data_IF_154603709870
#
_entry.id   IF_154603709870
#
_cell.length_a   1.000
_cell.length_b   1.000
_cell.length_c   1.000
_cell.angle_alpha   90.00
_cell.angle_beta   90.00
_cell.angle_gamma   90.00
#
_symmetry.space_group_name_H-M   'P 1'
#
loop_
_entity.id
_entity.type
_entity.pdbx_description
1 polymer ?
#
# COMPACT_ATOMS: atom_id res chain seq x y z
N UNK A 1 -32.94 -53.12 -14.49
CA UNK A 1 -32.70 -53.32 -15.38
C UNK A 1 -32.48 -54.53 -15.51
N UNK A 2 -31.65 -55.29 -15.30
CA UNK A 2 -30.81 -56.90 -15.81
C UNK A 2 -32.17 -57.84 -15.63
N UNK A 3 -32.70 -58.46 -14.47
CA UNK A 3 -33.96 -58.89 -14.40
C UNK A 3 -35.32 -58.50 -15.82
N UNK A 4 -35.73 -57.59 -15.26
CA UNK A 4 -36.59 -56.71 -16.24
C UNK A 4 -36.04 -57.06 -17.90
N UNK A 5 -35.08 -56.97 -18.21
CA UNK A 5 -34.34 -57.28 -19.47
C UNK A 5 -34.36 -58.86 -20.04
N UNK A 6 -34.03 -59.55 -18.55
CA UNK A 6 -34.14 -61.15 -18.69
C UNK A 6 -35.44 -61.83 -19.13
N UNK A 7 -36.25 -60.82 -18.44
CA UNK A 7 -37.98 -61.52 -18.44
C UNK A 7 -38.68 -61.28 -19.72
N UNK A 8 -38.27 -60.04 -20.22
CA UNK A 8 -38.64 -59.72 -21.64
C UNK A 8 -37.94 -60.30 -22.59
N UNK A 9 -36.48 -60.65 -23.01
CA UNK A 9 -36.16 -62.13 -23.52
C UNK A 9 -37.03 -63.58 -22.90
N UNK A 10 -36.80 -64.06 -22.05
CA UNK A 10 -37.74 -65.07 -21.66
C UNK A 10 -38.83 -65.56 -22.66
N UNK A 11 -39.89 -64.09 -22.21
CA UNK A 11 -41.07 -63.83 -23.24
C UNK A 11 -41.15 -64.01 -24.60
N UNK A 12 -40.30 -62.80 -24.86
CA UNK A 12 -39.76 -62.92 -26.86
C UNK A 12 -39.68 -64.41 -27.33
N UNK A 13 -38.90 -65.07 -26.56
CA UNK A 13 -38.06 -66.37 -26.63
C UNK A 13 -39.49 -67.49 -26.68
N UNK A 14 -40.39 -67.32 -26.16
CA UNK A 14 -41.63 -68.21 -25.54
C UNK A 14 -42.65 -67.98 -26.83
N UNK A 15 -42.95 -66.95 -27.82
CA UNK A 15 -43.78 -66.77 -28.33
C UNK A 15 -43.26 -67.33 -30.05
N UNK A 16 -44.12 -67.61 -31.31
CA UNK A 16 -44.18 -68.07 -32.45
C UNK A 16 -44.91 -67.09 -33.68
N UNK A 17 -45.37 -66.21 -33.06
CA UNK A 17 -46.44 -65.34 -34.04
C UNK A 17 -45.35 -64.00 -33.65
N UNK A 18 -45.28 -63.73 -35.66
CA UNK A 18 -44.29 -62.23 -35.56
C UNK A 18 -45.15 -61.20 -34.86
N UNK A 19 -46.47 -60.70 -34.73
CA UNK A 19 -47.27 -60.05 -34.12
C UNK A 19 -46.72 -59.88 -32.40
N UNK A 20 -47.29 -61.18 -31.97
CA UNK A 20 -47.10 -61.18 -30.66
C UNK A 20 -45.71 -61.03 -29.86
N UNK A 21 -44.28 -61.49 -31.01
CA UNK A 21 -42.89 -60.95 -30.42
C UNK A 21 -42.99 -59.08 -30.69
N UNK A 22 -43.45 -58.64 -31.58
CA UNK A 22 -43.49 -57.48 -31.77
C UNK A 22 -44.16 -56.45 -30.37
N UNK A 23 -45.03 -57.16 -30.40
CA UNK A 23 -45.86 -56.48 -28.84
C UNK A 23 -45.44 -56.59 -27.77
N UNK A 24 -44.18 -58.27 -27.29
CA UNK A 24 -43.44 -58.80 -26.13
C UNK A 24 -42.61 -57.98 -26.37
N UNK A 25 -41.77 -57.33 -27.13
CA UNK A 25 -40.57 -56.20 -27.72
C UNK A 25 -40.94 -55.03 -26.74
N UNK A 26 -41.96 -54.67 -27.78
CA UNK A 26 -42.81 -53.34 -26.98
C UNK A 26 -42.87 -53.00 -25.67
N UNK A 27 -43.53 -54.01 -25.49
CA UNK A 27 -43.85 -54.22 -23.96
C UNK A 27 -42.41 -54.59 -22.75
N UNK A 28 -41.38 -55.14 -23.18
CA UNK A 28 -40.20 -55.30 -22.18
C UNK A 28 -39.09 -53.72 -22.58
N UNK A 29 -39.20 -53.02 -23.27
CA UNK A 29 -38.30 -51.75 -24.41
C UNK A 29 -39.29 -50.88 -22.58
N UNK A 30 -40.51 -51.22 -22.63
CA UNK A 30 -40.96 -50.15 -21.99
C UNK A 30 -41.05 -50.50 -19.87
N UNK A 31 -41.56 -51.68 -20.16
CA UNK A 31 -40.92 -52.46 -18.85
C UNK A 31 -39.68 -51.93 -18.19
N UNK A 32 -38.69 -52.09 -19.26
CA UNK A 32 -36.91 -51.66 -18.90
C UNK A 32 -37.10 -50.11 -18.67
N UNK A 33 -37.84 -49.50 -19.69
CA UNK A 33 -37.49 -47.87 -19.42
C UNK A 33 -38.22 -47.00 -18.05
N UNK A 34 -38.95 -47.69 -17.53
CA UNK A 34 -39.73 -47.67 -16.10
C UNK A 34 -39.06 -48.09 -14.93
N UNK A 35 -37.58 -48.66 -15.15
CA UNK A 35 -36.54 -48.77 -14.08
C UNK A 35 -36.24 -47.83 -13.48
N UNK A 36 -36.81 -47.12 -12.38
CA UNK A 36 -35.70 -45.77 -12.00
C UNK A 36 -34.57 -46.68 -10.74
N UNK A 37 -33.66 -45.90 -11.34
CA UNK A 37 -32.25 -45.79 -10.34
C UNK A 37 -33.09 -46.40 -8.96
N UNK A 38 -32.53 -47.74 -7.87
CA UNK A 38 -32.44 -47.58 -7.05
C UNK A 38 -32.63 -46.60 -5.76
N UNK A 39 -33.26 -46.24 -4.68
CA UNK A 39 -33.53 -45.11 -3.98
C UNK A 39 -32.14 -45.22 -3.00
N UNK A 40 -31.00 -46.61 -2.70
CA UNK A 40 -30.27 -46.95 -2.24
C UNK A 40 -29.01 -45.33 -2.84
N UNK A 41 -28.95 -46.01 -4.06
CA UNK A 41 -27.84 -45.10 -5.45
C UNK A 41 -27.94 -43.88 -5.07
N UNK A 42 -29.40 -43.30 -5.29
CA UNK A 42 -29.49 -41.69 -5.35
C UNK A 42 -29.21 -40.94 -3.49
N UNK A 43 -29.13 -41.87 -2.48
CA UNK A 43 -29.27 -41.34 -0.90
C UNK A 43 -27.79 -41.41 -0.97
N UNK A 44 -26.84 -42.57 -1.60
CA UNK A 44 -25.53 -42.48 -1.56
C UNK A 44 -25.12 -41.84 -2.33
N UNK A 45 -25.30 -41.22 -3.16
CA UNK A 45 -24.92 -40.18 -4.30
C UNK A 45 -24.96 -38.62 -3.34
N UNK A 46 -26.34 -38.25 -2.86
CA UNK A 46 -26.82 -37.25 -2.06
C UNK A 46 -25.62 -37.23 -0.97
N UNK A 47 -25.44 -38.51 -0.39
CA UNK A 47 -24.60 -38.38 0.99
C UNK A 47 -22.95 -38.02 0.44
N UNK A 48 -22.32 -38.39 -0.56
CA UNK A 48 -21.37 -38.06 -1.32
C UNK A 48 -20.85 -36.47 -1.38
N UNK A 49 -22.40 -35.85 -2.16
CA UNK A 49 -22.78 -34.51 -1.80
C UNK A 49 -22.31 -33.73 -0.71
N UNK A 50 -22.88 -34.43 0.34
CA UNK A 50 -23.26 -33.63 1.83
C UNK A 50 -21.79 -33.68 2.41
N UNK A 51 -20.86 -34.47 2.38
CA UNK A 51 -19.44 -35.03 2.76
C UNK A 51 -18.77 -34.12 2.23
N UNK A 52 -18.79 -33.81 0.24
CA UNK A 52 -17.89 -32.80 -0.18
C UNK A 52 -18.63 -31.35 0.47
N UNK A 53 -19.57 -31.40 0.26
CA UNK A 53 -19.90 -30.12 0.87
C UNK A 53 -19.33 -29.29 2.06
N UNK A 54 -19.54 -30.44 2.89
CA UNK A 54 -18.40 -30.48 4.33
C UNK A 54 -17.03 -29.96 4.36
N UNK A 55 -16.05 -30.50 3.56
CA UNK A 55 -15.28 -30.66 3.06
C UNK A 55 -14.82 -29.20 2.66
N UNK A 56 -15.56 -28.67 1.45
CA UNK A 56 -15.26 -27.45 1.02
C UNK A 56 -15.54 -26.29 1.95
N UNK A 57 -16.31 -26.40 2.76
CA UNK A 57 -16.58 -25.25 4.31
C UNK A 57 -15.70 -25.70 4.83
N UNK A 58 -14.98 -26.57 5.14
CA UNK A 58 -13.84 -26.31 5.86
C UNK A 58 -12.89 -25.60 5.66
N UNK A 59 -12.48 -25.80 4.30
CA UNK A 59 -11.23 -25.34 3.53
C UNK A 59 -11.84 -23.43 3.56
N UNK A 60 -12.73 -23.31 2.88
CA UNK A 60 -13.42 -22.13 2.89
C UNK A 60 -12.83 -21.09 4.40
N UNK A 61 -13.58 -21.79 5.46
CA UNK A 61 -13.43 -21.44 6.63
C UNK A 61 -11.92 -20.86 7.26
N UNK A 62 -10.93 -22.31 7.08
CA UNK A 62 -9.77 -22.06 7.34
C UNK A 62 -8.90 -21.46 6.49
N UNK A 63 -9.18 -20.11 5.22
CA UNK A 63 -9.03 -19.74 4.25
C UNK A 63 -8.05 -18.47 5.03
N UNK A 64 -6.87 -18.10 4.79
CA UNK A 64 -6.10 -17.43 5.70
C UNK A 64 -6.38 -16.00 5.36
N UNK A 65 -6.14 -15.36 4.18
CA UNK A 65 -6.45 -14.60 3.46
C UNK A 65 -7.68 -13.79 3.17
N UNK A 66 -9.13 -14.43 3.37
CA UNK A 66 -10.53 -14.14 3.35
C UNK A 66 -10.97 -13.62 4.71
N UNK A 67 -11.93 -12.21 4.53
CA UNK A 67 -12.57 -11.88 5.55
C UNK A 67 -13.71 -12.78 6.11
N UNK A 68 -14.41 -12.74 7.60
CA UNK A 68 -15.69 -13.34 7.59
C UNK A 68 -16.89 -13.25 6.51
N UNK A 69 -17.36 -12.45 5.71
CA UNK A 69 -18.09 -11.92 4.95
C UNK A 69 -17.73 -12.75 3.59
N UNK A 70 -16.71 -12.33 3.14
CA UNK A 70 -15.95 -13.00 1.88
C UNK A 70 -15.93 -14.82 1.92
N UNK A 71 -15.91 -15.35 3.58
CA UNK A 71 -16.04 -16.57 3.73
C UNK A 71 -17.21 -17.36 3.75
N UNK A 72 -18.51 -16.27 4.41
CA UNK A 72 -19.53 -16.40 4.19
C UNK A 72 -20.36 -16.50 3.00
N UNK A 73 -19.91 -15.52 2.54
CA UNK A 73 -20.53 -15.63 0.72
C UNK A 73 -20.19 -16.82 -0.10
N UNK A 74 -19.23 -16.97 -0.13
CA UNK A 74 -18.23 -18.53 -0.40
C UNK A 74 -19.40 -19.79 0.33
N UNK A 75 -19.18 -19.76 1.30
CA UNK A 75 -20.54 -21.12 1.95
C UNK A 75 -21.97 -20.95 1.35
N UNK A 76 -22.14 -19.96 1.67
CA UNK A 76 -23.47 -19.66 0.60
C UNK A 76 -23.71 -20.08 -0.57
N UNK A 77 -22.48 -19.85 -1.87
CA UNK A 77 -22.34 -20.35 -2.83
C UNK A 77 -22.42 -21.77 -2.48
N UNK A 78 -21.64 -22.38 -2.09
CA UNK A 78 -20.90 -24.31 -1.81
C UNK A 78 -22.55 -24.51 -1.65
N UNK A 79 -23.41 -24.38 -0.84
CA UNK A 79 -24.84 -24.70 -0.41
C UNK A 79 -25.89 -24.35 -1.29
N UNK A 80 -25.54 -23.43 -2.31
CA UNK A 80 -26.44 -23.59 -3.54
C UNK A 80 -26.16 -24.52 -4.48
N UNK A 81 -24.56 -24.48 -4.69
CA UNK A 81 -24.44 -25.94 -5.36
C UNK A 81 -24.40 -26.75 -5.22
N UNK A 82 -24.62 -27.33 -3.75
CA UNK A 82 -24.76 -28.96 -3.26
C UNK A 82 -26.71 -29.10 -3.42
N UNK A 83 -26.83 -27.85 -3.52
CA UNK A 83 -28.68 -28.20 -3.24
C UNK A 83 -29.13 -28.28 -4.90
N UNK A 84 -28.46 -28.11 -5.68
CA UNK A 84 -28.34 -27.66 -7.21
C UNK A 84 -27.98 -29.43 -7.89
N UNK A 85 -26.51 -29.92 -7.23
CA UNK A 85 -26.42 -30.88 -7.37
C UNK A 85 -27.58 -32.19 -6.52
N UNK A 86 -28.00 -31.77 -5.17
CA UNK A 86 -29.22 -32.90 -4.79
C UNK A 86 -30.23 -33.04 -5.82
N UNK A 87 -30.83 -32.28 -6.22
CA UNK A 87 -31.81 -31.58 -7.25
C UNK A 87 -31.60 -32.61 -8.57
N UNK A 88 -30.42 -32.38 -9.20
CA UNK A 88 -29.93 -33.19 -10.01
C UNK A 88 -30.14 -34.37 -10.03
N UNK A 89 -29.61 -35.09 -8.95
CA UNK A 89 -29.48 -36.24 -8.75
C UNK A 89 -31.08 -37.03 -8.06
N UNK A 90 -31.90 -36.19 -7.80
CA UNK A 90 -32.94 -36.80 -7.61
C UNK A 90 -34.08 -36.68 -8.86
N UNK A 91 -33.29 -36.30 -10.03
CA UNK A 91 -34.41 -35.74 -11.31
C UNK A 91 -33.83 -36.95 -12.16
N UNK A 92 -33.31 -37.64 -11.56
CA UNK A 92 -32.46 -38.57 -12.96
C UNK A 92 -32.73 -40.31 -12.78
N UNK A 93 -32.81 -40.64 -14.05
CA UNK A 93 -33.73 -42.02 -14.42
C UNK A 93 -33.22 -43.18 -14.47
N UNK A 94 -31.58 -43.02 -14.59
CA UNK A 94 -30.45 -44.33 -14.35
C UNK A 94 -29.20 -43.80 -13.41
N UNK A 95 -29.00 -45.23 -13.56
CA UNK A 95 -27.47 -45.19 -12.56
C UNK A 95 -26.50 -44.12 -12.91
N UNK A 96 -26.00 -44.24 -14.53
CA UNK A 96 -25.01 -43.87 -14.75
C UNK A 96 -25.29 -42.18 -14.96
N UNK A 97 -26.67 -42.10 -15.25
CA UNK A 97 -27.41 -40.13 -14.77
C UNK A 97 -26.66 -39.79 -13.49
N UNK A 98 -27.10 -40.94 -12.18
CA UNK A 98 -26.86 -40.47 -10.99
C UNK A 98 -25.60 -40.27 -10.69
N UNK A 99 -24.18 -41.16 -11.47
CA UNK A 99 -23.14 -41.10 -11.40
C UNK A 99 -22.50 -39.65 -12.15
N UNK A 100 -22.76 -39.53 -13.19
CA UNK A 100 -22.91 -38.01 -13.79
C UNK A 100 -23.28 -37.16 -13.00
N UNK A 101 -24.61 -36.84 -12.11
CA UNK A 101 -24.89 -36.02 -12.27
C UNK A 101 -24.58 -35.72 -10.19
N UNK A 102 -23.41 -36.60 -9.85
CA UNK A 102 -22.85 -36.38 -8.28
C UNK A 102 -20.95 -35.96 -8.96
N UNK A 103 -20.74 -36.42 -9.87
CA UNK A 103 -19.71 -36.12 -10.55
C UNK A 103 -19.38 -34.60 -11.02
N UNK A 104 -20.50 -33.96 -11.58
CA UNK A 104 -20.76 -32.50 -11.68
C UNK A 104 -20.52 -31.95 -10.49
N UNK A 105 -21.79 -32.49 -9.38
CA UNK A 105 -22.15 -31.96 -8.80
C UNK A 105 -20.93 -31.32 -7.32
N UNK A 106 -20.22 -32.54 -7.34
CA UNK A 106 -18.80 -32.27 -6.70
C UNK A 106 -17.63 -31.40 -7.20
N UNK A 107 -17.65 -31.79 -8.60
CA UNK A 107 -16.87 -30.82 -9.19
C UNK A 107 -17.27 -29.36 -8.58
N UNK A 108 -18.32 -28.99 -9.44
CA UNK A 108 -18.93 -27.48 -9.06
C UNK A 108 -18.80 -26.94 -7.53
N UNK A 109 -18.91 -28.29 -6.58
CA UNK A 109 -18.40 -27.44 -5.14
C UNK A 109 -17.00 -27.39 -4.66
N UNK A 110 -16.14 -28.42 -5.41
CA UNK A 110 -14.60 -28.11 -5.57
C UNK A 110 -14.12 -26.33 -5.79
N UNK A 111 -14.94 -26.11 -6.93
CA UNK A 111 -14.55 -24.95 -7.40
C UNK A 111 -14.52 -23.76 -6.73
N UNK A 112 -15.69 -23.47 -5.87
CA UNK A 112 -15.82 -22.85 -4.48
C UNK A 112 -14.58 -22.52 -3.77
N UNK A 113 -14.18 -20.92 -4.08
CA UNK A 113 -13.14 -20.37 -2.98
C UNK A 113 -14.20 -18.69 -2.64
N UNK A 114 -13.67 -18.76 -1.23
CA UNK A 114 -13.60 -17.13 -1.30
C UNK A 114 -12.70 -16.28 -1.79
N UNK A 115 -13.70 -14.85 -2.80
CA UNK A 115 -13.17 -14.41 -3.54
C UNK A 115 -12.41 -12.87 -2.64
N UNK A 116 -11.03 -13.56 -2.18
CA UNK A 116 -10.13 -12.82 -0.98
C UNK A 116 -9.61 -11.71 -1.05
N UNK A 117 -10.27 -10.49 -1.78
CA UNK A 117 -9.62 -9.32 -2.63
C UNK A 117 -9.44 -7.99 -1.52
N UNK A 118 -10.36 -7.97 -0.52
CA UNK A 118 -10.28 -7.09 0.30
C UNK A 118 -9.48 -6.91 1.22
N UNK A 119 -8.37 -7.73 1.89
CA UNK A 119 -7.18 -6.98 2.39
C UNK A 119 -6.49 -6.71 1.48
N UNK A 120 -6.20 -7.00 0.15
CA UNK A 120 -5.34 -6.93 -0.71
C UNK A 120 -5.17 -5.55 -1.47
N UNK A 121 -6.39 -4.98 -1.63
CA UNK A 121 -7.15 -4.00 -2.37
C UNK A 121 -6.86 -3.14 -1.14
N UNK A 122 -7.31 -3.45 0.62
CA UNK A 122 -6.74 -2.41 1.21
C UNK A 122 -4.98 -1.78 1.10
N UNK A 123 -4.24 -3.32 1.11
CA UNK A 123 -2.74 -2.79 1.20
C UNK A 123 -2.45 -2.02 -0.28
N UNK A 124 -2.93 -2.36 -1.68
CA UNK A 124 -3.00 -1.67 -2.90
C UNK A 124 -2.88 -0.12 -2.31
N UNK A 125 -4.06 0.16 -1.84
CA UNK A 125 -4.26 1.43 -1.32
C UNK A 125 -3.32 2.40 -0.55
N UNK A 126 -3.15 1.78 0.56
CA UNK A 126 -2.02 2.10 1.01
C UNK A 126 -0.36 2.13 0.33
N UNK A 127 -0.31 0.95 -0.19
CA UNK A 127 1.05 1.74 -0.85
C UNK A 127 0.60 2.98 -1.99
N UNK A 128 0.13 2.97 -2.16
CA UNK A 128 -0.48 4.23 -3.40
C UNK A 128 -0.42 5.04 -2.76
N UNK A 129 -0.64 5.51 -1.52
CA UNK A 129 -0.80 6.14 -0.85
C UNK A 129 0.49 6.72 -0.22
N UNK A 130 1.66 5.90 0.18
CA UNK A 130 3.15 5.37 0.67
C UNK A 130 3.79 5.92 -0.39
N UNK A 131 3.77 5.61 -1.97
CA UNK A 131 4.28 6.19 -3.33
C UNK A 131 4.36 7.75 -3.53
N UNK A 132 2.73 8.45 -3.53
CA UNK A 132 2.34 9.56 -3.25
C UNK A 132 3.39 10.81 -2.03
N UNK A 133 3.16 9.82 -0.99
CA UNK A 133 3.96 10.72 0.36
C UNK A 133 5.15 10.42 0.23
N UNK A 134 5.96 9.17 -0.52
CA UNK A 134 6.95 9.58 -0.74
C UNK A 134 7.57 10.28 -1.25
N UNK A 135 6.66 10.84 -2.91
CA UNK A 135 7.69 12.15 -3.90
C UNK A 135 7.28 13.02 -2.80
N UNK A 136 6.47 13.33 -2.13
CA UNK A 136 6.28 14.55 -1.31
C UNK A 136 7.12 14.84 -0.75
N UNK A 137 7.71 13.63 0.34
CA UNK A 137 8.53 14.27 1.11
C UNK A 137 10.47 14.26 0.08
N UNK A 138 10.30 13.39 -0.81
CA UNK A 138 11.26 13.91 -1.52
C UNK A 138 11.57 15.50 -2.13
N UNK A 139 10.48 15.68 -2.81
CA UNK A 139 10.37 17.19 -3.52
C UNK A 139 10.05 18.08 -2.46
N UNK A 140 10.37 18.38 -1.08
CA UNK A 140 10.43 19.02 -0.10
C UNK A 140 11.38 19.93 -0.47
N UNK A 141 10.82 21.33 0.07
CA UNK A 141 12.24 22.39 -0.51
C UNK A 141 12.55 22.60 0.68
N UNK A 142 14.01 22.79 0.50
CA UNK A 142 14.58 23.42 1.66
C UNK A 142 15.01 22.41 3.21
N UNK A 143 14.44 20.96 2.62
CA UNK A 143 14.73 19.94 3.72
C UNK A 143 16.04 19.28 3.23
N UNK A 144 17.41 18.84 3.89
CA UNK A 144 18.19 18.05 3.41
C UNK A 144 17.76 16.33 3.63
N UNK A 145 18.66 15.70 3.02
CA UNK A 145 18.75 14.67 2.41
C UNK A 145 18.46 13.57 3.55
N UNK A 146 19.17 13.99 4.64
CA UNK A 146 19.09 13.41 6.60
C UNK A 146 17.60 13.39 6.49
N UNK A 147 17.11 14.86 6.86
CA UNK A 147 15.74 15.10 6.66
C UNK A 147 14.81 14.23 6.20
N UNK A 148 14.90 14.42 4.67
CA UNK A 148 14.03 13.56 4.32
C UNK A 148 14.02 11.86 4.39
N UNK A 149 15.42 11.50 4.78
CA UNK A 149 15.51 10.24 4.90
C UNK A 149 15.12 9.54 6.20
N UNK A 150 15.01 10.64 7.40
CA UNK A 150 14.50 10.52 9.06
C UNK A 150 12.80 10.36 8.75
N UNK A 151 11.99 11.02 7.80
CA UNK A 151 10.90 10.57 7.23
C UNK A 151 10.13 9.59 6.54
N UNK A 152 11.03 9.29 5.38
CA UNK A 152 11.03 8.35 4.76
C UNK A 152 11.19 6.91 5.95
N UNK A 153 12.00 6.80 6.65
CA UNK A 153 11.57 5.88 7.83
C UNK A 153 10.84 5.71 8.53
N UNK A 154 10.21 6.94 8.74
CA UNK A 154 8.94 6.89 9.68
C UNK A 154 7.90 6.42 8.71
N UNK A 155 7.73 6.95 7.07
CA UNK A 155 6.78 6.33 6.59
C UNK A 155 6.66 4.86 6.03
N UNK A 156 8.10 4.31 6.00
CA UNK A 156 8.40 2.79 6.09
C UNK A 156 7.59 1.86 7.20
N UNK A 157 7.60 2.91 8.23
CA UNK A 157 7.18 2.13 9.63
C UNK A 157 5.65 2.11 9.60
N UNK A 158 5.43 3.50 9.16
CA UNK A 158 3.79 3.50 9.31
C UNK A 158 2.58 2.49 7.85
N UNK A 159 3.57 2.17 7.07
CA UNK A 159 3.53 1.53 5.95
C UNK A 159 3.01 -0.05 6.71
N UNK A 160 4.02 -0.38 7.20
CA UNK A 160 4.78 -1.64 7.72
C UNK A 160 3.74 -2.30 8.71
N UNK A 161 3.32 -1.08 9.42
CA UNK A 161 2.26 -0.97 10.97
C UNK A 161 0.60 -1.53 10.24
N UNK A 162 0.24 -0.45 9.26
CA UNK A 162 -0.93 -0.74 8.11
C UNK A 162 -1.35 -2.13 7.65
N UNK A 163 -0.41 -2.64 7.02
CA UNK A 163 0.13 -4.04 6.71
C UNK A 163 -0.37 -4.83 7.54
N UNK A 164 0.38 -4.73 9.33
CA UNK A 164 0.13 -5.67 9.86
C UNK A 164 -1.28 -5.63 10.42
N UNK A 165 -1.99 -4.03 10.65
CA UNK A 165 -3.84 -4.25 10.66
C UNK A 165 -4.54 -4.74 10.03
N UNK A 166 -4.25 -4.36 8.36
CA UNK A 166 -4.92 -5.24 7.67
C UNK A 166 -5.23 -6.62 7.25
N UNK A 167 -4.02 -7.69 8.14
CA UNK A 167 -3.63 -8.69 7.76
C UNK A 167 -4.59 -9.41 9.20
N UNK A 168 -4.36 -8.97 10.52
CA UNK A 168 -5.14 -9.48 11.39
C UNK A 168 -6.74 -8.50 10.96
N UNK A 169 -7.04 -8.18 10.75
CA UNK A 169 -8.27 -8.02 10.37
C UNK A 169 -9.56 -8.97 10.12
N UNK A 170 -10.33 -9.36 10.93
CA UNK A 170 -11.47 -10.40 10.70
C UNK A 170 -12.46 -9.95 9.61
N UNK A 171 -12.50 -9.04 9.24
CA UNK A 171 -14.40 -8.04 8.60
C UNK A 171 -13.89 -7.16 7.70
N UNK A 172 -14.81 -7.02 6.79
CA UNK A 172 -14.18 -5.99 5.67
C UNK A 172 -14.72 -5.18 6.60
N UNK A 173 -15.43 -4.31 7.45
CA UNK A 173 -15.36 -3.46 8.49
C UNK A 173 -13.76 -2.63 8.85
N UNK A 174 -13.16 -4.00 9.80
CA UNK A 174 -11.81 -4.25 9.97
C UNK A 174 -10.62 -3.67 9.36
N UNK A 175 -10.90 -4.29 7.97
CA UNK A 175 -10.14 -4.01 7.02
C UNK A 175 -10.00 -2.68 6.59
N UNK A 176 -11.84 -1.64 6.52
CA UNK A 176 -11.67 -0.65 5.82
C UNK A 176 -11.04 0.76 6.93
N UNK A 177 -11.05 0.16 8.60
CA UNK A 177 -10.57 0.99 9.69
C UNK A 177 -9.12 0.64 9.43
N UNK A 178 -8.43 -0.26 9.35
CA UNK A 178 -6.86 -0.31 9.09
C UNK A 178 -6.59 0.52 8.01
N UNK A 179 -6.94 0.23 6.90
CA UNK A 179 -6.31 1.12 5.79
C UNK A 179 -6.96 2.36 5.90
N UNK A 180 -8.14 3.03 6.13
CA UNK A 180 -8.36 4.24 6.40
C UNK A 180 -7.52 4.96 7.38
N UNK A 181 -6.96 4.36 8.32
CA UNK A 181 -6.18 4.47 9.93
C UNK A 181 -4.30 4.58 9.51
N UNK A 182 -4.15 3.79 8.64
CA UNK A 182 -3.32 3.73 7.80
C UNK A 182 -2.29 5.08 6.89
N UNK A 183 -3.36 5.03 5.92
CA UNK A 183 -3.53 6.48 5.17
C UNK A 183 -3.03 7.37 5.79
N UNK A 184 -4.19 7.90 6.76
CA UNK A 184 -4.39 8.82 7.79
C UNK A 184 -3.15 9.39 8.45
N UNK A 185 -1.98 7.82 8.81
CA UNK A 185 -1.23 8.19 9.38
C UNK A 185 0.12 8.40 8.41
N UNK A 186 0.30 7.83 7.15
CA UNK A 186 0.94 8.16 6.02
C UNK A 186 0.95 9.75 5.61
N UNK A 187 -0.51 9.86 5.78
CA UNK A 187 -0.64 11.24 5.12
C UNK A 187 0.09 12.49 5.93
N UNK A 188 0.09 12.40 7.31
CA UNK A 188 0.66 13.22 8.61
C UNK A 188 2.30 13.29 8.24
N UNK A 189 3.06 12.10 7.50
CA UNK A 189 4.21 11.99 7.92
C UNK A 189 5.07 12.93 6.72
N UNK A 190 5.48 14.11 7.73
CA UNK A 190 6.77 15.09 6.41
C UNK A 190 7.92 15.28 7.11
N UNK A 191 8.54 15.74 6.09
CA UNK A 191 10.04 16.13 6.71
C UNK A 191 10.19 17.04 7.26
N UNK A 192 10.48 17.26 8.34
CA UNK A 192 11.18 18.39 9.28
C UNK A 192 12.06 18.98 9.00
N UNK A 193 11.99 20.46 7.99
CA UNK A 193 12.68 21.08 7.59
C UNK A 193 13.28 22.27 8.75
N UNK A 194 14.30 21.76 9.27
CA UNK A 194 15.30 22.56 10.10
C UNK A 194 16.75 23.49 9.95
N UNK A 195 17.05 22.34 9.14
CA UNK A 195 18.61 22.59 9.13
C UNK A 195 19.11 24.09 8.66
N UNK A 196 18.77 24.40 7.46
CA UNK A 196 19.04 25.34 6.28
C UNK A 196 18.48 26.63 7.67
N UNK A 197 17.15 26.40 7.22
CA UNK A 197 16.72 27.90 7.97
C UNK A 197 17.09 27.64 9.78
N UNK A 198 17.63 27.39 10.26
CA UNK A 198 18.38 27.49 11.58
C UNK A 198 20.10 27.68 11.23
N UNK A 199 20.75 27.68 10.35
CA UNK A 199 21.32 27.78 9.72
C UNK A 199 21.80 29.24 9.08
N UNK A 200 20.70 29.56 8.45
CA UNK A 200 20.24 31.17 8.14
C UNK A 200 19.92 31.88 8.91
N UNK A 201 19.48 31.51 10.06
CA UNK A 201 18.85 32.53 11.39
C UNK A 201 19.86 32.80 12.43
N UNK A 202 21.24 31.85 12.27
CA UNK A 202 22.31 31.83 12.64
C UNK A 202 23.23 33.33 12.54
N UNK A 203 23.56 33.08 10.80
CA UNK A 203 24.25 33.90 9.74
C UNK A 203 23.80 35.47 10.22
N UNK A 204 22.09 35.43 9.98
CA UNK A 204 21.62 36.27 10.32
C UNK A 204 21.56 37.25 11.54
N UNK A 205 21.41 36.37 12.58
CA UNK A 205 21.86 37.25 14.08
C UNK A 205 23.48 38.00 13.86
N UNK A 206 24.33 36.77 13.53
CA UNK A 206 25.75 37.41 13.37
C UNK A 206 25.81 38.31 12.89
N UNK A 207 25.16 38.44 11.86
CA UNK A 207 25.19 39.54 10.43
C UNK A 207 24.55 41.05 11.32
N UNK A 208 23.62 40.63 12.44
CA UNK A 208 22.93 42.31 12.50
C UNK A 208 24.29 42.74 14.13
N UNK A 209 24.50 41.74 14.85
CA UNK A 209 25.54 42.19 16.22
C UNK A 209 27.04 42.32 15.10
N UNK A 210 27.75 42.08 14.45
CA UNK A 210 28.75 42.64 13.92
C UNK A 210 28.21 44.24 12.80
N UNK A 211 26.92 44.35 12.60
CA UNK A 211 26.45 45.63 11.97
C UNK A 211 26.62 46.63 13.16
N UNK A 212 26.42 45.96 14.65
CA UNK A 212 26.10 47.25 15.46
C UNK A 212 27.94 47.43 15.93
N UNK A 213 28.70 46.23 15.71
CA UNK A 213 30.30 46.83 15.91
C UNK A 213 30.77 47.62 15.01
N UNK A 214 30.40 47.26 13.85
CA UNK A 214 30.72 48.07 12.19
C UNK A 214 30.31 49.60 12.75
N UNK A 215 28.97 50.24 13.60
CA UNK A 215 28.85 51.41 13.33
C UNK A 215 28.83 52.07 14.54
N UNK A 216 29.52 51.26 16.07
CA UNK A 216 30.59 51.68 17.15
C UNK A 216 31.87 51.85 16.89
N UNK A 217 32.19 51.26 15.50
CA UNK A 217 33.95 51.65 14.82
C UNK A 217 34.47 53.49 15.66
N UNK A 218 35.09 53.10 16.35
CA UNK A 218 35.95 55.05 16.53
C UNK A 218 36.17 55.14 15.60
N UNK A 219 36.31 55.99 15.20
CA UNK A 219 37.04 57.32 14.06
C UNK A 219 36.80 57.24 12.67
N UNK A 220 35.88 55.81 12.29
CA UNK A 220 35.44 55.66 11.13
C UNK A 220 34.42 56.51 10.87
N UNK A 221 34.60 56.74 9.34
CA UNK A 221 33.38 57.46 8.79
C UNK A 221 32.22 57.12 8.47
N UNK A 222 31.32 57.76 7.95
CA UNK A 222 30.06 57.31 7.78
C UNK A 222 29.79 56.07 6.19
N UNK A 223 30.72 56.55 5.26
CA UNK A 223 30.99 56.08 4.17
C UNK A 223 32.33 54.99 4.75
N UNK A 224 33.12 54.49 5.57
CA UNK A 224 34.20 53.55 6.11
C UNK A 224 33.16 52.82 6.86
N UNK A 225 32.06 53.21 7.23
CA UNK A 225 31.11 51.81 8.12
C UNK A 225 29.95 51.45 7.07
N UNK A 226 29.61 52.52 6.15
CA UNK A 226 28.38 51.63 4.95
C UNK A 226 29.08 50.77 4.10
N UNK A 227 30.44 50.84 3.70
CA UNK A 227 31.38 50.00 3.12
C UNK A 227 31.51 48.80 3.23
N UNK A 228 31.90 48.90 4.89
CA UNK A 228 31.72 47.50 5.63
C UNK A 228 30.52 46.69 5.62
N UNK A 229 29.49 47.68 5.96
CA UNK A 229 28.01 46.56 6.20
C UNK A 229 28.01 46.42 4.85
N UNK A 230 28.04 47.26 3.56
CA UNK A 230 27.56 46.19 2.77
C UNK A 230 28.68 45.48 2.26
N UNK A 231 29.23 45.01 2.42
CA UNK A 231 30.70 43.83 2.22
C UNK A 231 30.21 42.86 3.46
N UNK A 232 29.94 43.02 4.42
CA UNK A 232 29.60 42.28 4.93
C UNK A 232 27.71 41.56 4.54
N UNK A 233 26.89 42.68 4.08
CA UNK A 233 25.41 42.11 3.30
C UNK A 233 26.10 40.99 2.51
N UNK A 234 26.94 41.17 1.71
CA UNK A 234 27.12 40.50 0.00
C UNK A 234 27.68 39.37 1.08
N UNK A 235 28.87 39.29 1.82
CA UNK A 235 29.32 37.90 2.31
C UNK A 235 28.05 36.84 2.96
N UNK A 236 27.08 37.77 3.76
CA UNK A 236 26.15 37.19 4.18
C UNK A 236 24.71 36.58 3.20
N UNK A 237 25.07 37.22 2.51
CA UNK A 237 24.20 36.36 0.68
C UNK A 237 24.81 35.45 0.22
N UNK A 238 25.86 35.27 -0.06
CA UNK A 238 26.91 34.60 -0.48
C UNK A 238 26.51 33.42 -0.16
N UNK A 239 26.54 33.25 1.85
CA UNK A 239 26.86 31.77 2.57
C UNK A 239 25.46 31.66 2.25
N UNK A 240 24.55 32.11 2.45
CA UNK A 240 22.84 32.00 2.35
C UNK A 240 22.75 30.87 0.85
N UNK A 241 23.25 31.13 0.04
CA UNK A 241 23.30 31.07 -0.93
C UNK A 241 23.53 29.63 -1.15
N UNK A 242 24.53 29.50 -1.06
CA UNK A 242 25.29 27.78 -0.49
C UNK A 242 24.64 27.11 0.16
N UNK A 243 24.07 27.76 1.69
CA UNK A 243 23.44 26.93 2.18
C UNK A 243 22.09 26.11 1.87
N UNK A 244 21.30 27.26 0.79
CA UNK A 244 20.40 26.95 0.00
C UNK A 244 20.97 25.78 -0.76
N UNK A 245 22.20 25.46 -1.67
CA UNK A 245 22.25 25.00 -2.62
C UNK A 245 22.73 23.13 -1.91
N UNK A 246 23.00 23.61 -0.46
CA UNK A 246 23.58 22.00 0.08
C UNK A 246 22.11 21.63 0.48
N UNK A 247 22.70 19.81 0.28
CA UNK A 247 22.15 18.43 0.31
C UNK A 247 22.10 18.38 1.48
N UNK A 248 23.23 17.63 2.37
CA UNK A 248 23.46 17.27 3.44
C UNK A 248 23.47 18.65 4.72
N UNK A 249 23.25 17.65 5.92
CA UNK A 249 23.23 18.29 7.08
C UNK A 249 24.98 18.96 7.64
N UNK A 250 25.87 18.11 7.00
CA UNK A 250 26.86 18.33 6.92
C UNK A 250 27.56 19.48 6.33
N UNK A 251 27.56 19.69 5.09
CA UNK A 251 27.85 20.69 4.40
C UNK A 251 26.73 21.58 4.85
N UNK A 252 25.74 22.20 5.02
CA UNK A 252 24.62 23.07 5.74
C UNK A 252 25.77 23.53 6.54
N UNK A 253 26.32 22.64 7.71
CA UNK A 253 27.35 23.20 8.88
C UNK A 253 28.24 23.57 8.60
N UNK A 254 28.99 22.79 7.73
CA UNK A 254 30.53 23.62 7.53
C UNK A 254 30.19 24.94 6.29
N UNK A 255 29.03 25.25 5.54
CA UNK A 255 29.38 26.48 4.96
C UNK A 255 28.67 27.33 6.24
N UNK A 256 27.92 27.36 6.68
CA UNK A 256 27.66 27.57 7.51
C UNK A 256 28.83 28.62 8.77
N UNK A 257 29.75 27.38 9.64
CA UNK A 257 30.49 27.87 10.07
C UNK A 257 31.51 28.94 9.35
N UNK A 258 31.90 28.07 8.80
CA UNK A 258 32.95 28.86 7.41
C UNK A 258 32.60 30.22 7.28
N UNK A 259 31.06 30.66 7.25
CA UNK A 259 30.55 31.92 6.53
C UNK A 259 30.44 32.85 7.91
N UNK A 260 30.71 32.30 9.04
CA UNK A 260 30.23 33.02 10.24
C UNK A 260 31.74 33.44 11.37
N UNK A 261 32.60 32.56 9.91
CA UNK A 261 34.37 32.94 10.52
C UNK A 261 34.64 34.40 9.76
N UNK A 262 34.17 34.09 8.25
CA UNK A 262 34.29 35.09 7.28
C UNK A 262 33.77 36.21 7.46
N UNK A 263 32.47 36.24 7.94
CA UNK A 263 31.92 37.62 8.39
C UNK A 263 32.61 38.07 9.82
N UNK A 264 32.49 37.35 10.61
CA UNK A 264 33.88 38.06 11.78
C UNK A 264 35.31 38.95 11.18
N UNK A 265 36.21 38.57 9.86
CA UNK A 265 36.92 39.11 9.51
C UNK A 265 36.71 40.67 8.68
N UNK A 266 35.32 41.29 8.47
CA UNK A 266 35.02 42.42 8.21
C UNK A 266 34.57 43.66 8.84
N UNK A 267 35.42 44.52 9.14
CA UNK A 267 35.61 45.72 9.78
C UNK A 267 35.21 46.49 8.94
N UNK A 268 35.12 47.82 9.63
CA UNK A 268 35.18 49.11 8.95
C UNK A 268 36.43 49.79 9.19
N UNK A 269 37.15 50.02 8.45
CA UNK A 269 38.78 50.92 8.62
C UNK A 269 38.82 52.21 8.73
N UNK A 270 38.96 52.52 9.80
CA UNK A 270 39.14 54.13 10.20
C UNK A 270 40.67 55.02 9.73
N UNK A 271 40.78 54.83 8.55
CA UNK A 271 42.08 54.89 7.68
C UNK A 271 41.80 56.84 7.24
N UNK A 272 40.14 57.68 7.03
CA UNK A 272 40.98 58.79 6.43
C UNK A 272 40.93 60.00 7.13
N UNK A 273 40.67 59.69 8.70
CA UNK A 273 41.03 60.81 9.60
C UNK A 273 42.27 60.09 9.76
N UNK A 274 42.91 59.38 10.17
CA UNK A 274 44.72 59.34 10.59
C UNK A 274 45.46 59.96 9.32
N UNK A 275 44.73 59.26 8.06
CA UNK A 275 45.39 59.93 6.83
C UNK A 275 45.55 61.56 6.44
N UNK A 276 44.34 62.27 6.70
CA UNK A 276 44.16 64.17 7.03
C UNK A 276 44.75 64.15 8.14
N UNK A 277 45.17 63.37 9.34
CA UNK A 277 46.36 64.40 10.56
C UNK A 277 47.49 64.15 10.61
N UNK A 278 47.80 62.98 9.63
CA UNK A 278 48.84 62.71 9.17
C UNK A 278 49.40 63.58 8.50
N UNK A 279 49.05 64.28 7.57
CA UNK A 279 49.14 65.18 6.02
C UNK A 279 49.58 66.61 6.97
N UNK A 280 48.46 66.51 7.74
CA UNK A 280 48.14 67.87 8.53
C UNK A 280 49.65 67.94 9.57
N UNK A 281 50.17 66.94 10.20
CA UNK A 281 51.04 66.64 11.00
C UNK A 281 52.56 67.35 10.09
N UNK A 282 52.70 66.80 8.78
CA UNK A 282 53.94 66.59 7.71
C UNK A 282 54.16 67.87 7.60
N UNK A 283 53.08 68.65 6.54
CA UNK A 283 52.63 70.04 6.73
C UNK A 283 53.27 70.93 7.40
N UNK A 284 53.01 70.66 8.79
CA UNK A 284 53.41 71.25 10.13
C UNK A 284 54.73 71.50 10.15
N UNK A 285 55.26 70.56 10.06
CA UNK A 285 57.20 70.20 10.41
C UNK A 285 57.48 70.85 9.46
N UNK A 286 57.10 70.83 7.97
CA UNK A 286 57.33 71.93 6.32
C UNK A 286 57.57 73.08 6.73
N UNK A 287 56.85 73.92 7.60
CA UNK A 287 56.86 75.16 7.68
C UNK A 287 56.48 75.76 9.27
N UNK A 288 57.77 75.24 9.90
CA UNK A 288 58.72 75.33 11.05
C UNK A 288 60.19 75.62 10.37
#
# INVERSE_FOLDING_TARGET
>A
VIARKQNALDNINSLSSNSDIENAKVTGINEIAKVLPATSVKSKAKKDIDQKLAQQINQIQTHQTATIEEKEAAIQLANQKANEARTAIQNEHSNNGVAQAKSNGIHEIELVTPDAHKKSDAKQSIDDKYNEQSNTINTTPDATDEEKQKALDKLKIAKDAGYNKVDQAQTNQQVSDAKTEAIDTITNIQANVAKKPSARMELDSKFEDLKRQINATPNATEEEKQDAIQRLNVKREEVKNLINQDRRDNDVEQHKNTGLQELETIHANPTRKSDALQELQTLSLIHI
#
